data_IF_841981740858
#
_entry.id   IF_841981740858
#
_cell.length_a   1.000
_cell.length_b   1.000
_cell.length_c   1.000
_cell.angle_alpha   90.00
_cell.angle_beta   90.00
_cell.angle_gamma   90.00
#
_symmetry.space_group_name_H-M   'P 1'
#
loop_
_entity.id
_entity.type
_entity.pdbx_description
1 polymer ?
#
# COMPACT_ATOMS: atom_id res chain seq x y z
N UNK A 1 12.93 -7.56 0.26
CA UNK A 1 11.96 -8.11 -0.89
C UNK A 1 11.53 -7.18 -1.83
N UNK A 2 11.52 -8.05 -3.14
CA UNK A 2 11.50 -7.77 -4.51
C UNK A 2 10.03 -8.88 -5.12
N UNK A 3 9.73 -8.04 -5.89
CA UNK A 3 8.71 -9.01 -7.10
C UNK A 3 7.28 -9.32 -5.81
N UNK A 4 6.39 -8.37 -5.67
CA UNK A 4 5.70 -8.56 -4.90
C UNK A 4 4.21 -7.82 -5.98
N UNK A 5 3.26 -7.87 -6.32
CA UNK A 5 2.20 -6.98 -7.08
C UNK A 5 1.20 -7.94 -7.33
N UNK A 6 -0.55 -7.55 -6.71
CA UNK A 6 -1.61 -8.01 -7.06
C UNK A 6 -1.48 -9.17 -6.23
N UNK A 7 -0.74 -8.98 -4.73
CA UNK A 7 -1.02 -9.82 -3.70
C UNK A 7 -0.27 -11.15 -4.03
N UNK A 8 0.38 -11.05 -4.57
CA UNK A 8 1.61 -11.54 -5.50
C UNK A 8 2.98 -11.38 -4.36
N UNK A 9 3.44 -12.71 -3.89
CA UNK A 9 4.26 -12.42 -2.81
C UNK A 9 4.08 -11.75 -1.56
N UNK A 10 3.08 -11.93 -1.29
CA UNK A 10 2.24 -11.39 0.15
C UNK A 10 1.37 -12.53 0.96
N UNK A 11 1.34 -12.35 2.17
CA UNK A 11 0.30 -13.30 2.47
C UNK A 11 -0.49 -13.02 4.32
N UNK A 12 -1.60 -12.25 4.09
CA UNK A 12 -2.18 -12.04 5.16
C UNK A 12 -2.17 -13.14 6.66
N UNK A 13 -1.54 -13.07 7.31
CA UNK A 13 -1.77 -13.64 8.73
C UNK A 13 -2.64 -13.75 9.80
N UNK A 14 -2.61 -14.56 10.31
CA UNK A 14 -3.74 -14.34 11.74
C UNK A 14 -2.96 -15.07 13.14
N UNK A 15 -2.29 -16.06 13.09
CA UNK A 15 -1.74 -16.25 14.19
C UNK A 15 -0.01 -16.83 13.77
N UNK A 16 0.31 -17.66 14.69
CA UNK A 16 2.07 -17.76 14.66
C UNK A 16 1.93 -19.47 13.41
N UNK A 17 0.70 -19.81 13.42
CA UNK A 17 0.99 -21.25 12.52
C UNK A 17 0.66 -20.48 11.09
N UNK A 18 -0.10 -19.79 10.84
CA UNK A 18 -0.23 -18.94 9.19
C UNK A 18 1.23 -18.45 9.51
N UNK A 19 1.53 -17.49 9.95
CA UNK A 19 3.03 -17.05 9.58
C UNK A 19 3.98 -17.62 9.74
N UNK A 20 4.10 -18.78 10.23
CA UNK A 20 5.12 -19.68 9.47
C UNK A 20 5.28 -20.64 8.58
N UNK A 21 3.67 -20.92 7.85
CA UNK A 21 3.47 -21.56 6.60
C UNK A 21 3.69 -20.30 5.32
N UNK A 22 3.17 -19.02 5.43
CA UNK A 22 3.79 -17.86 4.85
C UNK A 22 4.71 -17.96 4.56
N UNK A 23 6.27 -18.02 5.63
CA UNK A 23 7.27 -17.42 5.89
C UNK A 23 7.63 -18.73 4.57
N UNK A 24 7.65 -20.19 4.71
CA UNK A 24 8.01 -20.99 4.29
C UNK A 24 7.47 -20.70 2.81
N UNK A 25 6.15 -20.38 2.80
CA UNK A 25 5.86 -20.35 1.24
C UNK A 25 6.30 -19.20 0.73
N UNK A 26 6.44 -18.36 0.81
CA UNK A 26 7.26 -16.87 0.58
C UNK A 26 8.91 -17.29 0.30
N UNK A 27 9.28 -18.28 0.79
CA UNK A 27 10.69 -18.85 0.66
C UNK A 27 11.65 -17.91 1.35
N UNK A 28 11.27 -17.80 3.33
CA UNK A 28 12.41 -17.02 3.74
C UNK A 28 13.65 -18.58 4.11
N UNK A 29 12.49 -19.98 4.14
CA UNK A 29 13.81 -20.54 4.31
C UNK A 29 14.70 -21.18 3.09
N UNK A 30 14.78 -20.07 2.03
CA UNK A 30 15.36 -20.06 1.06
C UNK A 30 16.11 -18.34 0.41
N UNK A 31 16.27 -18.49 2.00
CA UNK A 31 17.08 -17.03 1.75
C UNK A 31 17.08 -15.58 0.87
N UNK A 32 15.16 -15.79 0.80
CA UNK A 32 14.78 -14.76 0.09
C UNK A 32 14.39 -13.49 1.20
N UNK A 33 14.97 -12.12 1.49
CA UNK A 33 14.18 -11.37 2.46
C UNK A 33 12.88 -11.38 2.24
N UNK A 34 11.51 -11.37 3.54
CA UNK A 34 10.58 -10.77 3.43
C UNK A 34 10.49 -10.13 4.75
N UNK A 35 9.47 -9.06 4.66
CA UNK A 35 9.53 -8.62 4.97
C UNK A 35 7.99 -8.30 6.03
N UNK A 36 8.08 -8.25 7.62
CA UNK A 36 6.92 -8.65 8.34
C UNK A 36 6.15 -7.39 8.88
N UNK A 37 4.97 -7.40 8.49
CA UNK A 37 4.46 -6.10 9.44
C UNK A 37 3.02 -5.96 10.16
N UNK A 38 2.69 -4.97 10.93
CA UNK A 38 1.34 -5.15 11.60
C UNK A 38 0.24 -4.53 10.86
N UNK A 39 -0.78 -5.08 10.70
CA UNK A 39 -2.12 -5.03 10.25
C UNK A 39 -2.55 -3.93 10.40
N UNK A 40 -2.76 -3.14 9.71
CA UNK A 40 -3.43 -2.05 10.00
C UNK A 40 -5.14 -1.70 9.66
N UNK A 41 -5.65 -1.75 11.05
CA UNK A 41 -7.22 -1.67 10.96
C UNK A 41 -7.85 -0.23 10.06
N UNK A 42 -7.31 0.08 8.89
CA UNK A 42 -7.87 1.68 8.50
C UNK A 42 -9.59 1.15 7.58
N UNK A 43 -9.97 2.47 7.30
CA UNK A 43 -10.99 2.30 7.05
C UNK A 43 -11.48 3.06 5.41
N UNK A 44 -10.59 3.55 5.01
CA UNK A 44 -9.59 3.97 3.35
C UNK A 44 -8.21 3.69 3.00
N UNK A 45 -7.83 3.59 1.78
CA UNK A 45 -6.94 2.95 1.19
C UNK A 45 -6.70 4.28 0.45
N UNK A 46 -5.95 5.26 0.15
CA UNK A 46 -5.28 6.30 -0.27
C UNK A 46 -4.05 6.79 -0.86
N UNK A 47 -4.07 7.42 -1.93
CA UNK A 47 -3.07 7.56 -2.42
C UNK A 47 -2.87 9.07 -3.39
N UNK A 48 -1.31 9.50 -3.23
CA UNK A 48 -1.27 10.40 -3.73
C UNK A 48 0.18 11.00 -5.11
N UNK A 49 -0.56 10.87 -6.21
CA UNK A 49 0.45 11.00 -6.92
C UNK A 49 1.03 12.26 -7.37
N UNK A 50 2.49 12.18 -7.32
CA UNK A 50 3.34 13.23 -7.54
C UNK A 50 4.30 13.12 -8.68
N UNK A 51 3.95 14.36 -9.50
CA UNK A 51 5.05 14.55 -10.75
C UNK A 51 6.15 15.48 -10.33
N UNK A 52 7.48 15.27 -10.95
CA UNK A 52 8.74 15.76 -10.45
C UNK A 52 9.32 15.70 -11.69
N UNK A 53 9.90 16.72 -11.84
CA UNK A 53 11.12 17.04 -13.07
C UNK A 53 12.00 18.30 -12.79
N UNK A 54 13.03 18.81 -13.36
CA UNK A 54 14.11 19.70 -13.43
C UNK A 54 13.42 20.40 -12.90
N UNK A 55 11.95 21.10 -13.14
CA UNK A 55 11.53 22.87 -13.14
C UNK A 55 11.05 22.86 -11.72
N UNK A 56 10.40 21.76 -11.23
CA UNK A 56 9.16 21.82 -10.26
C UNK A 56 8.33 20.10 -9.95
N UNK A 57 7.69 20.83 -8.92
CA UNK A 57 6.89 19.04 -8.42
C UNK A 57 5.22 19.68 -8.36
N UNK A 58 4.88 18.64 -8.77
CA UNK A 58 3.12 19.13 -9.46
C UNK A 58 2.54 17.80 -8.19
N UNK A 59 1.39 18.02 -7.25
CA UNK A 59 0.99 16.77 -6.67
C UNK A 59 -0.06 17.09 -6.85
N UNK A 60 -1.12 15.62 -7.15
CA UNK A 60 -2.17 15.50 -7.58
C UNK A 60 -3.32 15.34 -6.84
N UNK A 61 -4.24 15.63 -6.84
CA UNK A 61 -5.50 15.11 -6.06
C UNK A 61 -5.41 14.17 -4.76
N UNK A 62 -5.64 13.94 -3.73
CA UNK A 62 -5.48 12.56 -3.32
C UNK A 62 -7.51 12.02 -3.90
N UNK A 63 -6.47 10.44 -3.61
CA UNK A 63 -7.38 9.62 -4.28
C UNK A 63 -7.64 8.70 -3.08
N UNK A 64 -9.24 8.02 -3.25
CA UNK A 64 -9.11 6.64 -2.94
C UNK A 64 -9.18 5.68 -3.81
N UNK A 65 -8.37 4.39 -3.42
CA UNK A 65 -8.43 3.35 -4.05
C UNK A 65 -8.99 2.20 -3.35
N UNK A 66 -9.70 1.70 -4.00
CA UNK A 66 -10.85 0.49 -4.14
C UNK A 66 -9.76 -1.00 -4.24
N UNK A 67 -9.72 -1.82 -3.38
CA UNK A 67 -8.64 -2.91 -3.91
C UNK A 67 -10.06 -4.18 -3.28
N UNK A 68 -10.01 -5.31 -4.31
CA UNK A 68 -10.66 -6.40 -4.09
C UNK A 68 -9.22 -7.18 -4.45
N UNK A 69 -9.42 -8.47 -3.43
CA UNK A 69 -8.50 -9.36 -4.06
C UNK A 69 -6.89 -9.14 -3.86
N UNK A 70 -6.84 -8.26 -3.54
CA UNK A 70 -5.12 -7.62 -3.39
C UNK A 70 -5.40 -6.31 -5.25
N UNK A 71 -6.06 -6.43 -5.62
CA UNK A 71 -6.42 -5.33 -6.98
C UNK A 71 -7.17 -4.47 -7.04
N UNK A 72 -6.75 -3.38 -7.44
CA UNK A 72 -6.90 -2.04 -7.46
C UNK A 72 -8.26 -1.91 -8.60
N UNK A 73 -9.39 -1.92 -7.96
CA UNK A 73 -10.80 -2.19 -8.82
C UNK A 73 -11.36 -0.92 -9.27
N UNK A 74 -11.57 0.09 -8.32
CA UNK A 74 -11.61 1.87 -8.55
C UNK A 74 -11.00 2.35 -7.67
N UNK A 75 -10.85 3.93 -8.60
CA UNK A 75 -9.97 4.98 -7.97
C UNK A 75 -11.20 6.42 -8.08
N UNK A 76 -11.29 6.30 -6.90
CA UNK A 76 -12.19 8.34 -6.86
C UNK A 76 -11.39 9.05 -6.19
N UNK A 77 -11.62 10.21 -7.30
CA UNK A 77 -10.76 11.60 -7.26
C UNK A 77 -11.48 12.77 -7.35
N UNK A 78 -11.78 13.82 -6.04
CA UNK A 78 -11.15 13.41 -5.04
C UNK A 78 -11.09 12.26 -4.09
N UNK A 79 -10.54 12.18 -2.81
CA UNK A 79 -11.30 10.99 -1.83
C UNK A 79 -11.97 11.53 -1.20
N UNK A 80 -13.20 11.04 -1.46
CA UNK A 80 -14.67 11.10 -0.37
C UNK A 80 -14.29 11.10 0.94
N UNK A 81 -13.24 11.69 1.77
CA UNK A 81 -12.53 12.03 3.05
C UNK A 81 -12.72 13.39 3.32
N UNK A 82 -12.80 13.25 4.88
CA UNK A 82 -12.19 14.74 5.06
C UNK A 82 -11.10 15.46 4.35
N UNK A 83 -10.99 16.73 4.46
CA UNK A 83 -10.14 17.43 3.80
C UNK A 83 -8.85 17.32 4.72
N UNK A 84 -9.32 17.54 5.53
CA UNK A 84 -7.63 16.98 6.67
C UNK A 84 -6.79 16.35 6.29
N UNK A 85 -7.77 15.39 5.71
CA UNK A 85 -6.73 13.83 5.59
C UNK A 85 -6.04 13.51 4.23
N UNK A 86 -6.93 14.64 3.03
CA UNK A 86 -6.52 14.85 1.68
C UNK A 86 -5.03 15.61 2.04
N UNK A 87 -5.29 16.90 2.47
CA UNK A 87 -4.05 17.86 2.20
C UNK A 87 -3.17 17.50 3.18
N UNK A 88 -3.12 16.41 4.34
CA UNK A 88 -2.07 15.33 5.18
C UNK A 88 -1.30 14.54 3.96
N UNK A 89 -2.09 14.15 3.27
CA UNK A 89 -1.71 12.51 2.71
C UNK A 89 -0.77 13.94 1.68
N UNK A 90 -1.35 14.81 0.95
CA UNK A 90 -0.67 15.57 -0.06
C UNK A 90 0.69 16.00 0.44
N UNK A 91 0.80 16.87 1.90
CA UNK A 91 2.06 17.12 2.23
C UNK A 91 2.96 15.92 2.65
N UNK A 92 2.70 15.07 2.60
CA UNK A 92 3.31 13.96 3.37
C UNK A 92 4.03 13.36 2.13
N UNK A 93 3.12 13.35 1.17
CA UNK A 93 3.59 13.08 -0.59
C UNK A 93 5.20 13.89 -0.87
N UNK A 94 5.34 14.97 -0.46
CA UNK A 94 6.35 15.85 -1.07
C UNK A 94 7.51 16.16 -0.11
N UNK A 95 7.13 15.01 1.33
CA UNK A 95 8.49 15.21 2.33
C UNK A 95 9.46 14.23 1.41
#
# INVERSE_FOLDING_TARGET
>A
SKGGYDGYGNETVRNLESAIGAFEKLGGNKNRDILAEAFVPFTKEIAVQVARNETGTVVYPCCETVQENHICVAVLSPAPIEDKHQKKAQELAVK
#
